data_IF_131005134959
#
_entry.id   IF_131005134959
#
_cell.length_a   1.000
_cell.length_b   1.000
_cell.length_c   1.000
_cell.angle_alpha   90.00
_cell.angle_beta   90.00
_cell.angle_gamma   90.00
#
_symmetry.space_group_name_H-M   'P 1'
#
loop_
_entity.id
_entity.type
_entity.pdbx_description
1 polymer ?
#
# COMPACT_ATOMS: atom_id res chain seq x y z
N UNK A 1 74.81 2.08 13.95
CA UNK A 1 73.95 3.30 14.88
C UNK A 1 72.76 3.54 13.95
N UNK A 2 71.63 3.04 14.42
CA UNK A 2 70.13 3.72 14.52
C UNK A 2 69.51 2.94 14.08
N UNK A 3 68.59 2.84 15.28
CA UNK A 3 67.21 2.27 15.48
C UNK A 3 66.16 3.02 15.05
N UNK A 4 65.65 2.32 14.14
CA UNK A 4 64.28 2.76 13.50
C UNK A 4 63.03 2.08 14.02
N UNK A 5 62.40 2.83 15.17
CA UNK A 5 61.22 3.10 15.89
C UNK A 5 60.13 1.99 14.92
N UNK A 6 59.43 1.12 15.49
CA UNK A 6 58.15 0.64 14.63
C UNK A 6 57.39 1.23 15.58
N UNK A 7 56.97 2.91 14.68
CA UNK A 7 55.86 3.67 14.92
C UNK A 7 54.31 3.48 14.67
N UNK A 8 53.68 3.18 16.03
CA UNK A 8 52.37 2.52 15.74
C UNK A 8 51.69 3.47 14.66
N UNK A 9 51.27 2.05 14.12
CA UNK A 9 49.98 2.83 12.88
C UNK A 9 48.87 1.94 13.10
N UNK A 10 47.88 2.35 14.45
CA UNK A 10 47.12 1.79 14.81
C UNK A 10 45.72 2.86 15.01
N UNK A 11 45.84 4.12 14.16
CA UNK A 11 44.34 5.25 14.37
C UNK A 11 43.77 5.44 13.29
N UNK A 12 43.42 4.93 12.42
CA UNK A 12 42.71 5.75 11.67
C UNK A 12 41.95 4.46 10.59
N UNK A 13 40.52 3.82 11.53
CA UNK A 13 39.97 2.85 10.77
C UNK A 13 38.51 3.20 11.36
N UNK A 14 38.44 3.89 11.84
CA UNK A 14 36.63 3.46 13.21
C UNK A 14 36.36 5.45 12.46
N UNK A 15 36.34 5.43 11.23
CA UNK A 15 35.22 6.80 11.34
C UNK A 15 34.32 6.40 9.73
N UNK A 16 34.14 5.36 9.67
CA UNK A 16 33.02 5.34 8.30
C UNK A 16 32.07 4.37 8.31
N UNK A 17 31.67 3.87 9.69
CA UNK A 17 30.00 2.83 9.92
C UNK A 17 28.55 4.05 10.17
N UNK A 18 29.03 5.34 10.23
CA UNK A 18 27.97 5.51 11.00
C UNK A 18 27.67 7.09 9.88
N UNK A 19 28.10 6.71 8.95
CA UNK A 19 27.10 8.23 7.58
C UNK A 19 26.53 7.32 6.84
N UNK A 20 25.51 6.01 6.37
CA UNK A 20 24.88 5.45 6.09
C UNK A 20 23.46 5.43 6.33
N UNK A 21 23.23 6.17 7.71
CA UNK A 21 21.77 6.22 8.29
C UNK A 21 20.99 7.91 7.74
N UNK A 22 21.87 8.27 6.70
CA UNK A 22 21.02 9.38 6.04
C UNK A 22 20.95 9.30 4.73
N UNK A 23 20.85 8.75 3.95
CA UNK A 23 20.23 7.72 2.93
C UNK A 23 19.20 6.71 2.48
N UNK A 24 18.01 7.64 3.88
CA UNK A 24 17.05 6.84 3.56
C UNK A 24 16.39 6.30 2.16
N UNK A 25 16.04 5.45 1.82
CA UNK A 25 15.68 5.09 0.61
C UNK A 25 13.84 4.74 1.38
N UNK A 26 13.03 5.14 0.26
CA UNK A 26 11.53 4.67 0.23
C UNK A 26 11.56 3.68 -0.23
N UNK A 27 10.57 2.73 0.32
CA UNK A 27 9.66 1.98 -0.48
C UNK A 27 8.25 1.86 -1.17
N UNK A 28 7.35 1.20 -1.99
CA UNK A 28 5.77 1.40 -1.99
C UNK A 28 5.29 0.17 -1.18
N UNK A 29 4.39 0.15 -0.10
CA UNK A 29 3.79 -1.21 0.27
C UNK A 29 2.34 -0.99 -0.54
N UNK A 30 2.20 -2.03 -1.50
CA UNK A 30 1.46 -2.29 -2.46
C UNK A 30 0.91 -3.62 -1.81
N UNK A 31 -0.55 -3.66 -1.07
CA UNK A 31 -1.66 -4.81 -0.63
C UNK A 31 -2.23 -5.32 -2.00
N UNK A 32 -2.05 -6.53 -2.31
CA UNK A 32 -2.24 -7.32 -3.30
C UNK A 32 -3.72 -7.83 -3.58
N UNK A 33 -4.77 -7.67 -2.54
CA UNK A 33 -6.34 -8.14 -1.83
C UNK A 33 -6.43 -7.50 -0.85
N UNK A 34 -7.44 -6.63 -1.33
CA UNK A 34 -8.37 -6.16 0.35
C UNK A 34 -9.68 -7.18 0.14
N UNK A 35 -10.35 -8.41 1.39
CA UNK A 35 -11.31 -8.26 1.22
C UNK A 35 -12.58 -7.55 1.64
N UNK A 36 -13.62 -7.70 1.23
CA UNK A 36 -15.02 -6.90 1.18
C UNK A 36 -15.66 -6.74 2.03
N UNK A 37 -15.37 -7.41 3.11
CA UNK A 37 -15.70 -7.58 4.89
C UNK A 37 -14.63 -8.65 5.71
N UNK A 38 -14.67 -7.28 6.51
CA UNK A 38 -14.06 -7.32 8.17
C UNK A 38 -14.97 -7.77 9.11
N UNK A 39 -14.39 -9.27 10.26
CA UNK A 39 -15.53 -9.48 11.01
C UNK A 39 -14.55 -9.41 12.15
N UNK A 40 -15.43 -9.00 13.02
CA UNK A 40 -14.60 -9.27 14.71
C UNK A 40 -14.91 -10.38 15.05
N UNK A 41 -13.34 -10.77 15.83
CA UNK A 41 -12.94 -11.79 16.11
C UNK A 41 -12.88 -13.02 15.15
N UNK A 42 -12.90 -12.68 14.29
CA UNK A 42 -12.35 -13.49 13.03
C UNK A 42 -11.07 -12.75 12.39
N UNK A 43 -9.40 -13.61 12.06
CA UNK A 43 -8.80 -13.29 11.70
C UNK A 43 -8.94 -12.36 9.92
N UNK A 44 -8.52 -11.38 9.54
CA UNK A 44 -7.87 -10.84 8.67
C UNK A 44 -6.87 -10.91 8.04
N UNK A 45 -6.62 -11.95 6.95
CA UNK A 45 -5.34 -12.23 6.09
C UNK A 45 -5.47 -11.07 4.92
N UNK A 46 -3.97 -10.28 5.06
CA UNK A 46 -3.26 -9.41 4.29
C UNK A 46 -2.07 -9.88 3.37
N UNK A 47 -2.21 -9.49 2.13
CA UNK A 47 -0.79 -9.97 1.52
C UNK A 47 -0.55 -8.85 0.74
N UNK A 48 0.79 -8.16 0.73
CA UNK A 48 1.30 -7.72 0.05
C UNK A 48 2.82 -6.99 -0.52
N UNK A 49 3.18 -6.82 -1.11
CA UNK A 49 4.83 -6.64 -1.38
C UNK A 49 5.65 -5.50 -1.06
N UNK A 50 6.95 -5.32 -0.71
CA UNK A 50 7.78 -4.14 -0.59
C UNK A 50 8.44 -3.72 -1.38
N UNK A 51 8.06 -2.71 -2.28
CA UNK A 51 9.48 -2.47 -3.73
C UNK A 51 10.28 -0.60 -3.45
N UNK A 52 11.28 -1.33 -3.28
CA UNK A 52 12.59 0.44 -3.18
C UNK A 52 11.96 1.16 -4.34
N UNK A 53 12.07 2.69 -4.39
CA UNK A 53 11.35 3.21 -5.40
C UNK A 53 10.19 2.53 -6.37
N UNK A 54 9.73 1.65 -5.83
CA UNK A 54 8.66 1.38 -6.54
C UNK A 54 9.02 -0.24 -7.48
N UNK A 55 10.17 -0.04 -7.51
CA UNK A 55 10.83 -1.10 -9.03
C UNK A 55 11.55 -2.53 -7.65
N UNK A 56 12.14 -1.83 -7.07
CA UNK A 56 13.20 -2.99 -6.72
C UNK A 56 12.53 -3.96 -5.56
N UNK A 57 12.44 -5.37 -5.63
CA UNK A 57 11.47 -5.63 -4.54
C UNK A 57 12.51 -5.57 -3.16
N UNK A 58 12.22 -5.99 -2.09
CA UNK A 58 12.92 -5.87 -0.75
C UNK A 58 12.41 -6.95 0.45
N UNK A 59 13.66 -7.40 0.28
CA UNK A 59 13.24 -9.25 1.29
C UNK A 59 14.23 -8.91 2.78
N UNK A 60 13.83 -9.69 3.51
CA UNK A 60 13.89 -9.55 4.60
C UNK A 60 14.02 -8.63 5.42
N UNK A 61 12.73 -8.03 5.19
CA UNK A 61 12.12 -6.72 6.35
C UNK A 61 10.96 -7.59 7.48
N UNK A 62 11.11 -7.03 8.36
CA UNK A 62 10.45 -7.38 9.47
C UNK A 62 9.07 -5.97 10.25
N UNK A 63 8.07 -6.41 8.78
CA UNK A 63 6.86 -5.44 8.72
C UNK A 63 5.68 -5.65 10.29
N UNK A 64 5.18 -4.39 10.31
CA UNK A 64 4.58 -4.57 11.55
C UNK A 64 2.99 -4.24 11.04
N UNK A 65 2.17 -4.71 11.31
CA UNK A 65 0.87 -4.80 11.45
C UNK A 65 -0.20 -4.46 12.43
N UNK A 66 -0.59 -2.87 12.07
CA UNK A 66 -1.23 -2.28 13.19
C UNK A 66 -2.73 -1.97 12.63
N UNK A 67 -3.93 -1.96 13.89
CA UNK A 67 -4.78 -1.50 13.80
C UNK A 67 -5.31 -0.48 14.58
N UNK A 68 -6.02 0.37 14.23
CA UNK A 68 -6.44 1.42 15.47
C UNK A 68 -7.94 1.77 15.41
N UNK A 69 -8.96 1.94 16.28
CA UNK A 69 -10.10 2.66 16.35
C UNK A 69 -10.13 3.26 17.87
N UNK A 70 -10.19 4.67 17.37
CA UNK A 70 -10.02 5.52 18.39
C UNK A 70 -8.43 5.54 19.37
N UNK A 71 -8.97 5.45 20.35
CA UNK A 71 -7.34 5.44 21.11
C UNK A 71 -7.36 3.52 21.45
N UNK A 72 -7.59 2.84 20.66
CA UNK A 72 -7.89 1.35 20.95
C UNK A 72 -6.77 1.02 19.58
N UNK A 73 -6.08 -0.16 20.31
CA UNK A 73 -4.70 -0.51 19.47
C UNK A 73 -4.78 -1.71 19.23
N UNK A 74 -4.68 -2.24 17.99
CA UNK A 74 -4.01 -4.18 18.39
C UNK A 74 -3.16 -4.19 16.98
N UNK A 75 -2.72 -4.95 17.22
CA UNK A 75 -1.66 -5.39 16.23
C UNK A 75 -1.31 -6.89 15.92
N UNK A 76 -1.31 -7.35 14.38
CA UNK A 76 -1.43 -8.56 13.69
C UNK A 76 -0.09 -9.31 13.77
N UNK A 77 0.15 -10.75 13.80
CA UNK A 77 1.17 -11.22 13.33
C UNK A 77 1.26 -11.08 11.94
N UNK A 78 2.87 -11.03 11.59
CA UNK A 78 3.01 -11.03 9.72
C UNK A 78 4.39 -12.20 9.85
N UNK A 79 4.39 -12.38 8.41
CA UNK A 79 5.57 -13.16 7.90
C UNK A 79 5.50 -13.09 6.65
N UNK A 80 7.18 -13.46 6.30
CA UNK A 80 7.58 -13.62 4.61
C UNK A 80 6.86 -14.85 4.10
N UNK A 81 6.31 -14.56 2.60
CA UNK A 81 6.19 -16.10 1.51
C UNK A 81 6.46 -15.86 0.49
N UNK A 82 7.16 -16.86 0.03
CA UNK A 82 7.34 -17.39 -1.08
C UNK A 82 7.00 -18.84 -1.98
N UNK A 83 6.40 -18.28 -2.84
CA UNK A 83 5.08 -19.33 -3.34
C UNK A 83 4.30 -18.89 -5.40
N UNK A 84 4.41 -20.13 -5.47
CA UNK A 84 3.87 -19.90 -6.97
C UNK A 84 4.80 -18.74 -7.99
N UNK A 85 5.63 -18.71 -7.85
CA UNK A 85 6.82 -17.54 -8.52
C UNK A 85 6.34 -16.18 -7.51
N UNK A 86 5.45 -16.53 -6.46
CA UNK A 86 5.29 -14.68 -6.23
C UNK A 86 6.11 -14.99 -4.31
N UNK A 87 6.74 -13.74 -4.46
CA UNK A 87 6.75 -13.48 -2.78
C UNK A 87 6.56 -11.96 -2.13
N UNK A 88 6.76 -12.31 -1.02
CA UNK A 88 6.34 -10.85 -0.53
C UNK A 88 5.81 -11.59 1.34
N UNK A 89 4.64 -10.46 1.28
CA UNK A 89 4.90 -10.75 3.00
C UNK A 89 3.16 -10.92 3.26
N UNK A 90 2.59 -11.56 4.02
CA UNK A 90 1.63 -11.73 4.82
C UNK A 90 1.36 -11.51 6.13
N UNK A 91 -0.12 -11.63 6.29
CA UNK A 91 0.12 -10.48 7.79
C UNK A 91 -1.51 -11.08 8.77
N UNK A 92 -1.86 -11.17 9.34
CA UNK A 92 -3.07 -11.93 10.16
C UNK A 92 -3.25 -10.60 11.58
N UNK A 93 -4.37 -10.49 11.46
CA UNK A 93 -5.17 -9.17 12.76
C UNK A 93 -6.31 -9.46 12.60
N UNK A 94 -6.58 -9.54 13.89
CA UNK A 94 -8.43 -9.91 14.78
C UNK A 94 -8.26 -8.26 14.96
N UNK A 95 -9.76 -8.47 15.13
CA UNK A 95 -10.50 -6.87 15.82
C UNK A 95 -11.33 -7.59 16.91
N UNK A 96 -11.01 -6.85 17.90
CA UNK A 96 -11.84 -7.35 18.92
C UNK A 96 -13.43 -7.02 19.27
N UNK A 97 -13.59 -5.93 18.38
CA UNK A 97 -14.94 -5.44 18.06
C UNK A 97 -15.68 -4.69 16.92
N UNK A 98 -17.05 -4.77 16.21
CA UNK A 98 -17.33 -3.91 15.35
C UNK A 98 -16.78 -2.54 15.53
N UNK A 99 -17.02 -1.74 14.63
CA UNK A 99 -16.72 -0.55 14.39
C UNK A 99 -15.86 -0.01 13.23
N UNK A 100 -15.22 1.48 13.08
CA UNK A 100 -14.78 2.19 12.30
C UNK A 100 -13.03 1.18 12.52
N UNK A 101 -12.34 0.50 11.73
CA UNK A 101 -11.05 0.75 11.78
C UNK A 101 -10.08 0.80 10.44
N UNK A 102 -8.99 1.19 10.88
CA UNK A 102 -7.75 2.43 10.31
C UNK A 102 -6.62 1.03 10.56
N UNK A 103 -6.44 0.19 9.33
CA UNK A 103 -5.02 -0.73 9.25
C UNK A 103 -3.95 0.24 8.65
N UNK A 104 -3.16 -0.01 9.12
CA UNK A 104 -1.56 0.64 8.76
C UNK A 104 -0.46 -0.48 8.63
N UNK A 105 0.04 -0.76 7.08
CA UNK A 105 1.32 -1.48 7.23
C UNK A 105 2.74 -0.86 7.13
N UNK A 106 3.25 -1.06 8.43
CA UNK A 106 4.84 -0.56 8.69
C UNK A 106 5.94 -1.76 7.82
N UNK A 107 6.63 -1.23 6.99
CA UNK A 107 6.83 -2.33 5.62
C UNK A 107 7.96 -2.88 6.27
N UNK A 108 8.39 -2.09 7.75
CA UNK A 108 10.42 -1.95 8.13
C UNK A 108 11.22 -1.53 7.28
N UNK A 109 11.04 -1.07 6.40
CA UNK A 109 12.10 -0.32 5.49
C UNK A 109 11.86 1.08 5.57
N UNK A 110 12.46 1.94 6.30
CA UNK A 110 12.96 3.41 6.69
C UNK A 110 11.26 3.62 7.21
N UNK A 111 10.81 5.12 6.67
CA UNK A 111 9.45 5.22 7.47
C UNK A 111 7.96 4.50 6.48
N UNK A 112 8.56 3.87 5.45
CA UNK A 112 7.64 3.56 4.23
C UNK A 112 6.38 2.53 5.02
N UNK A 113 5.29 3.05 4.41
CA UNK A 113 3.94 2.67 5.32
C UNK A 113 2.96 2.46 4.36
N UNK A 114 1.89 1.53 4.23
CA UNK A 114 0.48 1.80 3.50
C UNK A 114 -0.18 1.83 4.97
N UNK A 115 -1.52 2.81 4.33
CA UNK A 115 -2.49 3.13 5.46
C UNK A 115 -3.70 2.71 4.51
N UNK A 116 -4.40 1.63 5.00
CA UNK A 116 -5.62 1.74 4.23
C UNK A 116 -6.42 2.87 4.87
N UNK A 117 -7.84 3.18 4.12
CA UNK A 117 -8.97 3.59 4.33
C UNK A 117 -9.55 2.91 5.24
N UNK A 118 -10.31 3.78 6.79
CA UNK A 118 -11.17 3.33 7.34
C UNK A 118 -12.36 2.24 6.89
N UNK A 119 -12.10 1.32 7.62
CA UNK A 119 -13.25 0.05 7.02
C UNK A 119 -13.90 -0.08 8.27
N UNK A 120 -15.35 -0.25 7.89
CA UNK A 120 -16.06 -0.71 9.37
C UNK A 120 -15.94 -2.30 9.62
N UNK A 121 -15.73 -2.80 10.56
CA UNK A 121 -15.36 -4.31 10.70
C UNK A 121 -17.10 -4.60 11.51
N UNK A 122 -17.50 -5.54 11.12
CA UNK A 122 -18.96 -6.20 11.54
C UNK A 122 -18.58 -7.07 12.52
N UNK A 123 -19.84 -7.69 12.95
CA UNK A 123 -20.12 -8.62 14.03
C UNK A 123 -19.95 -10.31 13.25
N UNK A 124 -20.58 -10.21 12.38
CA UNK A 124 -21.11 -11.53 11.59
C UNK A 124 -21.04 -10.99 10.01
N UNK A 125 -20.85 -11.93 9.53
CA UNK A 125 -21.42 -11.80 7.57
C UNK A 125 -22.28 -13.29 7.68
N UNK A 126 -22.91 -12.73 6.80
CA UNK A 126 -24.13 -14.27 6.54
C UNK A 126 -23.38 -14.85 5.58
N UNK A 127 -22.65 -16.53 5.42
CA UNK A 127 -21.97 -16.75 4.52
C UNK A 127 -23.22 -17.29 3.34
N UNK A 128 -22.88 -16.66 2.20
CA UNK A 128 -23.74 -17.37 0.82
C UNK A 128 -23.23 -18.33 0.01
N UNK A 129 -24.59 -19.30 -0.51
CA UNK A 129 -24.00 -20.15 -1.48
C UNK A 129 -24.22 -19.09 -2.82
N UNK A 130 -23.07 -19.23 -3.93
CA UNK A 130 -22.97 -18.66 -4.67
C UNK A 130 -21.79 -17.46 -5.07
N UNK A 131 -21.72 -16.59 -5.80
CA UNK A 131 -20.72 -15.53 -6.04
C UNK A 131 -21.51 -14.56 -4.96
N UNK A 132 -20.39 -13.73 -4.26
CA UNK A 132 -20.61 -12.45 -3.40
C UNK A 132 -21.65 -11.31 -4.09
N UNK A 133 -21.22 -11.63 -5.56
CA UNK A 133 -21.81 -10.44 -6.55
C UNK A 133 -23.49 -11.14 -6.39
N UNK A 134 -23.56 -12.40 -6.95
CA UNK A 134 -25.17 -12.80 -7.33
C UNK A 134 -25.44 -12.85 -5.66
N UNK A 135 -25.24 -13.01 -4.43
CA UNK A 135 -25.88 -12.56 -3.67
C UNK A 135 -26.30 -11.12 -2.99
N UNK A 136 -25.52 -10.86 -3.36
CA UNK A 136 -25.72 -8.99 -2.84
C UNK A 136 -26.52 -8.00 -3.82
N UNK A 137 -27.26 -9.07 -4.85
CA UNK A 137 -28.29 -8.44 -5.73
C UNK A 137 -29.30 -8.67 -5.12
N UNK A 138 -29.56 -10.50 -4.74
CA UNK A 138 -30.25 -11.15 -4.21
C UNK A 138 -30.92 -10.35 -2.88
N UNK A 139 -30.38 -10.07 -1.90
CA UNK A 139 -30.44 -9.68 -0.74
C UNK A 139 -30.43 -7.68 -0.67
N UNK A 140 -30.36 -7.43 -2.12
CA UNK A 140 -30.56 -5.75 -2.52
C UNK A 140 -29.35 -4.93 -1.69
N UNK A 141 -28.32 -5.90 -1.00
CA UNK A 141 -27.00 -5.25 -0.52
C UNK A 141 -26.22 -4.77 -2.16
N UNK A 142 -26.30 -3.03 -2.08
CA UNK A 142 -25.52 -2.40 -3.16
C UNK A 142 -23.97 -3.08 -3.09
N UNK A 143 -23.33 -3.73 -3.88
CA UNK A 143 -22.10 -3.52 -4.03
C UNK A 143 -20.97 -2.07 -3.91
N UNK A 144 -20.08 -2.04 -2.96
CA UNK A 144 -19.72 -0.60 -3.28
C UNK A 144 -19.56 -0.44 -4.41
N UNK A 145 -19.65 1.36 -5.18
CA UNK A 145 -19.55 1.88 -6.09
C UNK A 145 -18.10 1.43 -6.97
N UNK A 146 -17.94 1.15 -8.21
CA UNK A 146 -16.59 1.23 -9.01
C UNK A 146 -15.65 1.95 -8.44
N UNK A 147 -15.66 3.77 -8.07
CA UNK A 147 -15.25 4.93 -7.62
C UNK A 147 -14.68 4.34 -5.95
N UNK A 148 -15.70 4.09 -4.94
CA UNK A 148 -15.02 3.60 -3.89
C UNK A 148 -14.26 2.41 -3.52
N UNK A 149 -14.81 1.20 -4.61
CA UNK A 149 -13.67 0.27 -5.09
C UNK A 149 -11.98 0.85 -5.30
N UNK A 150 -11.95 1.87 -6.12
CA UNK A 150 -11.05 2.21 -6.62
C UNK A 150 -10.36 3.15 -5.67
N UNK A 151 -10.88 4.12 -4.83
CA UNK A 151 -10.79 5.03 -3.87
C UNK A 151 -10.00 4.03 -2.78
N UNK A 152 -10.67 3.07 -2.43
CA UNK A 152 -9.58 2.23 -1.52
C UNK A 152 -8.47 1.49 -1.60
N UNK A 153 -8.71 1.17 -3.36
CA UNK A 153 -7.42 0.63 -3.76
C UNK A 153 -6.54 1.37 -4.13
N UNK A 154 -6.62 3.12 -4.66
CA UNK A 154 -5.81 3.71 -4.33
C UNK A 154 -4.75 4.08 -3.06
N UNK A 155 -5.57 3.91 -2.44
CA UNK A 155 -4.53 4.01 -0.73
C UNK A 155 -3.78 3.01 -0.44
N UNK A 156 -4.59 1.33 -0.75
CA UNK A 156 -3.45 0.39 -0.13
C UNK A 156 -2.60 -0.58 -1.46
N UNK A 157 -2.69 0.21 -2.52
CA UNK A 157 -1.93 -0.26 -3.72
C UNK A 157 -0.78 0.33 -3.73
N UNK A 158 -0.76 2.04 -3.26
CA UNK A 158 0.65 3.06 -3.30
C UNK A 158 0.72 3.85 -4.39
N UNK A 159 -0.77 4.00 -4.31
CA UNK A 159 -1.21 5.38 -5.87
C UNK A 159 -0.10 6.46 -4.88
N UNK A 160 -0.90 6.84 -3.14
CA UNK A 160 -1.05 7.76 -2.07
C UNK A 160 0.63 8.10 -2.07
N UNK A 161 1.59 6.80 -2.63
CA UNK A 161 2.95 7.38 -2.23
C UNK A 161 3.35 8.27 -2.74
N UNK A 162 3.00 8.28 -4.12
CA UNK A 162 3.53 9.18 -5.32
C UNK A 162 2.54 10.27 -5.59
N UNK A 163 1.39 9.82 -5.22
CA UNK A 163 0.10 10.66 -6.32
C UNK A 163 -0.80 11.64 -5.14
N UNK A 164 -1.22 12.08 -5.25
CA UNK A 164 -2.05 13.09 -4.45
C UNK A 164 -3.71 13.01 -4.62
N UNK A 165 -4.38 12.59 -4.32
CA UNK A 165 -5.95 12.79 -4.15
C UNK A 165 -6.89 13.30 -3.08
N UNK A 166 -7.33 14.06 -3.27
CA UNK A 166 -8.30 14.71 -1.70
C UNK A 166 -9.50 14.25 -1.19
N UNK A 167 -10.06 13.50 -2.27
CA UNK A 167 -11.07 12.37 -1.68
C UNK A 167 -10.52 11.03 -0.83
N UNK A 168 -9.20 10.71 -0.79
CA UNK A 168 -8.61 9.68 -0.09
C UNK A 168 -8.25 10.11 0.91
N UNK A 169 -7.79 11.31 1.31
CA UNK A 169 -7.53 12.04 2.54
C UNK A 169 -5.83 11.58 3.36
N UNK A 170 -5.38 10.79 2.58
CA UNK A 170 -4.04 10.01 2.80
C UNK A 170 -3.12 10.67 2.18
N UNK A 171 -2.16 11.08 1.99
CA UNK A 171 -0.76 11.72 1.72
C UNK A 171 0.17 10.72 2.16
N UNK A 172 1.12 10.02 0.76
CA UNK A 172 2.79 9.34 1.54
C UNK A 172 3.77 10.70 1.20
N UNK A 173 5.01 9.69 1.58
CA UNK A 173 6.07 10.70 1.99
C UNK A 173 6.59 11.41 0.49
N UNK A 174 6.24 10.87 -0.32
CA UNK A 174 6.49 11.43 -1.73
C UNK A 174 5.76 11.75 -2.84
N UNK A 175 4.50 12.56 -2.07
CA UNK A 175 2.98 12.54 -2.85
C UNK A 175 3.10 14.09 -4.09
N UNK A 176 4.30 14.55 -3.88
CA UNK A 176 4.53 15.34 -5.20
C UNK A 176 5.43 15.13 -6.12
N UNK A 177 5.40 13.86 -6.19
CA UNK A 177 6.54 12.66 -7.24
C UNK A 177 5.96 12.54 -8.48
N UNK A 178 4.48 12.13 -8.65
CA UNK A 178 3.77 12.27 -9.26
C UNK A 178 2.58 13.98 -9.07
N UNK A 179 1.98 13.93 -9.94
CA UNK A 179 1.07 14.75 -10.35
C UNK A 179 -0.34 14.82 -9.55
N UNK A 180 -0.78 15.23 -9.06
CA UNK A 180 -1.68 15.41 -8.50
C UNK A 180 -3.03 15.17 -9.64
N UNK A 181 -3.86 13.99 -8.83
CA UNK A 181 -5.31 13.29 -9.81
C UNK A 181 -6.45 13.85 -9.42
N UNK A 182 -6.43 14.99 -8.28
CA UNK A 182 -7.71 15.12 -7.73
C UNK A 182 -8.67 15.93 -8.88
N UNK A 183 -8.48 16.34 -9.63
CA UNK A 183 -9.35 17.18 -10.67
C UNK A 183 -9.21 16.86 -11.77
N UNK A 184 -8.22 15.73 -12.56
CA UNK A 184 -7.60 15.05 -13.88
C UNK A 184 -8.37 14.02 -13.93
N UNK A 185 -9.03 13.85 -15.74
CA UNK A 185 -9.75 13.11 -16.11
C UNK A 185 -8.92 12.42 -17.31
N UNK A 186 -8.85 11.19 -17.82
CA UNK A 186 -8.25 10.39 -18.37
C UNK A 186 -8.81 9.64 -19.32
N UNK A 187 -8.71 9.70 -20.58
CA UNK A 187 -9.23 8.63 -21.53
C UNK A 187 -9.70 6.90 -20.90
N UNK A 188 -9.82 6.64 -20.66
CA UNK A 188 -10.30 5.30 -19.75
C UNK A 188 -9.52 4.10 -20.26
N UNK A 189 -9.61 3.80 -21.39
CA UNK A 189 -8.73 3.03 -22.27
C UNK A 189 -7.54 3.34 -21.62
N UNK A 190 -6.99 4.56 -22.27
CA UNK A 190 -5.64 4.79 -22.26
C UNK A 190 -5.11 4.65 -20.93
N UNK A 191 -6.16 4.73 -19.62
CA UNK A 191 -5.73 4.78 -18.29
C UNK A 191 -5.46 3.55 -17.67
N UNK A 192 -6.62 2.91 -18.20
CA UNK A 192 -6.50 1.21 -18.18
C UNK A 192 -5.02 0.72 -17.99
N UNK A 193 -4.47 0.96 -19.63
CA UNK A 193 -3.27 0.76 -20.51
C UNK A 193 -2.23 1.18 -19.38
N UNK A 194 -2.23 2.69 -19.13
CA UNK A 194 -1.09 2.88 -18.51
C UNK A 194 -1.10 2.27 -16.76
N UNK A 195 -2.10 2.23 -16.27
CA UNK A 195 -2.03 1.22 -15.10
C UNK A 195 -1.26 -0.64 -15.05
N UNK A 196 -1.93 -0.73 -15.74
CA UNK A 196 -1.50 -2.13 -16.79
C UNK A 196 -0.14 -2.16 -17.06
N UNK A 197 0.36 -0.99 -17.68
CA UNK A 197 2.19 -1.16 -18.24
C UNK A 197 2.41 0.18 -17.61
N UNK A 198 2.94 0.80 -17.15
CA UNK A 198 3.37 2.28 -16.91
C UNK A 198 4.62 2.33 -18.06
N UNK A 199 5.40 1.63 -18.40
CA UNK A 199 6.32 1.51 -19.79
C UNK A 199 6.02 2.04 -20.90
N UNK A 200 4.36 2.36 -20.73
CA UNK A 200 4.18 2.67 -22.56
C UNK A 200 4.35 4.07 -22.38
N UNK A 201 4.72 4.72 -21.36
CA UNK A 201 5.24 5.96 -21.80
C UNK A 201 6.40 6.37 -21.04
N UNK A 202 7.20 7.26 -21.38
CA UNK A 202 9.08 7.24 -21.56
C UNK A 202 8.98 7.97 -20.18
N UNK A 203 9.69 8.28 -19.27
CA UNK A 203 10.18 8.59 -18.38
C UNK A 203 10.01 10.40 -18.41
N UNK A 204 9.64 11.04 -17.65
CA UNK A 204 9.42 12.34 -17.83
C UNK A 204 10.04 13.23 -16.60
N UNK A 205 11.25 13.50 -17.09
CA UNK A 205 12.17 14.26 -16.19
C UNK A 205 13.04 13.47 -15.33
N UNK A 206 13.08 12.70 -15.59
CA UNK A 206 13.74 11.23 -14.90
C UNK A 206 12.40 10.50 -13.89
N UNK A 207 11.84 11.14 -14.23
CA UNK A 207 10.25 10.60 -13.06
C UNK A 207 9.63 9.53 -14.17
N UNK A 208 9.44 8.06 -13.49
CA UNK A 208 8.41 7.63 -14.18
C UNK A 208 7.52 6.47 -13.19
N UNK A 209 6.41 6.39 -13.23
CA UNK A 209 5.51 5.69 -12.45
C UNK A 209 6.05 4.28 -12.46
N UNK A 210 6.41 3.73 -11.18
CA UNK A 210 6.73 2.15 -11.52
C UNK A 210 5.58 1.10 -11.70
N UNK A 211 5.82 0.09 -12.01
CA UNK A 211 4.97 -0.87 -12.30
C UNK A 211 4.72 -1.85 -10.56
N UNK A 212 3.26 -1.67 -10.08
CA UNK A 212 2.78 -1.52 -8.98
C UNK A 212 2.29 -3.27 -9.15
N UNK A 213 2.31 -3.96 -10.29
CA UNK A 213 1.70 -5.34 -9.98
C UNK A 213 0.19 -5.31 -10.00
N UNK A 214 -0.60 -4.85 -10.46
CA UNK A 214 -1.86 -4.52 -10.08
C UNK A 214 -3.06 -5.66 -10.60
N UNK A 215 -3.33 -6.79 -10.14
CA UNK A 215 -4.30 -7.64 -11.11
C UNK A 215 -4.98 -6.79 -11.86
N UNK A 216 -6.00 -7.59 -13.03
CA UNK A 216 -5.86 -6.56 -13.87
C UNK A 216 -8.03 -6.28 -13.57
N UNK A 217 -8.12 -7.40 -12.91
CA UNK A 217 -10.25 -7.20 -11.44
C UNK A 217 -9.53 -5.42 -11.23
N UNK A 218 -8.40 -5.21 -10.66
CA UNK A 218 -8.54 -4.10 -9.89
C UNK A 218 -8.22 -2.86 -10.82
N UNK A 219 -7.92 -3.09 -11.93
CA UNK A 219 -7.79 -1.40 -13.28
C UNK A 219 -8.91 -1.04 -13.14
N UNK A 220 -9.99 -1.59 -13.54
CA UNK A 220 -11.31 -0.61 -14.00
C UNK A 220 -11.71 -0.16 -12.59
N UNK A 221 -12.09 -0.42 -11.23
CA UNK A 221 -12.29 0.21 -9.92
C UNK A 221 -11.28 1.90 -10.26
N UNK A 222 -10.01 1.63 -10.09
CA UNK A 222 -9.15 2.72 -10.21
C UNK A 222 -9.30 3.78 -11.48
N UNK A 223 -9.70 3.27 -12.54
CA UNK A 223 -10.10 3.98 -13.73
C UNK A 223 -11.55 4.68 -13.25
N UNK A 224 -12.62 3.96 -12.40
CA UNK A 224 -13.68 4.45 -12.80
C UNK A 224 -13.87 5.69 -11.10
N UNK A 225 -12.28 5.05 -10.37
CA UNK A 225 -12.24 6.61 -9.08
C UNK A 225 -11.00 7.26 -9.80
N UNK A 226 -10.66 7.23 -10.29
CA UNK A 226 -9.34 8.58 -10.67
C UNK A 226 -9.75 9.71 -11.57
N UNK A 227 -10.86 9.00 -12.93
CA UNK A 227 -11.86 10.06 -13.33
C UNK A 227 -13.04 10.27 -12.75
N UNK A 228 -13.52 10.09 -11.28
CA UNK A 228 -14.40 10.06 -10.78
C UNK A 228 -14.81 11.70 -10.87
N UNK A 229 -15.71 12.28 -10.91
CA UNK A 229 -16.13 14.04 -10.73
C UNK A 229 -16.25 13.78 -9.66
N UNK A 230 -15.25 14.88 -8.49
CA UNK A 230 -15.75 15.16 -7.27
C UNK A 230 -16.93 14.76 -6.67
N UNK A 231 -17.46 14.16 -6.06
CA UNK A 231 -18.28 14.49 -5.05
C UNK A 231 -18.01 15.25 -4.22
N UNK A 232 -18.46 16.58 -4.68
CA UNK A 232 -18.72 17.91 -4.04
C UNK A 232 -20.00 17.32 -2.70
N UNK A 233 -19.42 17.44 -1.63
CA UNK A 233 -20.60 16.88 -0.70
C UNK A 233 -20.23 18.33 -0.23
N UNK A 234 -21.50 19.57 -0.89
CA UNK A 234 -22.22 20.35 -0.25
C UNK A 234 -22.99 20.00 1.53
N UNK A 235 -21.51 20.73 2.00
CA UNK A 235 -22.29 20.73 3.69
C UNK A 235 -22.62 22.30 3.85
#
# INVERSE_FOLDING_TARGET
MKRISLGILTTALIACTLAFATMGGWAVVTVMKIPDAWVAGKPLQLTWQVRQHGVTHVDGLHPVLEARAGERRVTGKTWAFAEDGQKGYRGSITFPERGEWQVTIHSGFGRSRAVLLPWRVVDSVRAVRGTVEGHLREIGVRSLPESERGRRMFAATGCVTCHVHRDVGIAGELSDFGPDLTERTFPPDYLARYLANPSIKPPTNGKQMPSLALREKDIAPLVAFINAERRVTRR
#
